data_IF_670070963871
#
_entry.id   IF_670070963871
#
_cell.length_a   1.000
_cell.length_b   1.000
_cell.length_c   1.000
_cell.angle_alpha   90.00
_cell.angle_beta   90.00
_cell.angle_gamma   90.00
#
_symmetry.space_group_name_H-M   'P 1'
#
loop_
_entity.id
_entity.type
_entity.pdbx_description
1 polymer ?
#
# COMPACT_ATOMS: atom_id res chain seq x y z
N UNK A 1 -3.34 9.42 21.54
CA UNK A 1 -3.16 8.41 20.17
C UNK A 1 -2.31 9.29 19.46
N UNK A 2 -1.30 8.96 18.66
CA UNK A 2 -0.24 9.38 18.11
C UNK A 2 -0.48 10.04 16.79
N UNK A 3 -0.70 11.20 16.83
CA UNK A 3 -1.35 11.80 15.47
C UNK A 3 0.04 11.95 14.68
N UNK A 4 -0.70 11.62 13.24
CA UNK A 4 0.11 11.62 11.96
C UNK A 4 0.79 12.75 11.65
N UNK A 5 1.83 12.84 11.09
CA UNK A 5 1.88 14.13 10.36
C UNK A 5 1.46 13.81 8.71
N UNK A 6 0.47 14.25 8.52
CA UNK A 6 -0.30 13.96 8.04
C UNK A 6 -0.87 15.11 6.52
N UNK A 7 -0.82 14.69 4.97
CA UNK A 7 -1.40 15.75 4.41
C UNK A 7 -2.26 15.04 3.89
N UNK A 8 -3.56 15.90 3.42
CA UNK A 8 -4.80 15.84 3.19
C UNK A 8 -5.24 17.10 2.20
N UNK A 9 -5.97 16.33 1.22
CA UNK A 9 -6.36 16.94 -0.05
C UNK A 9 -8.06 16.31 0.50
N UNK A 10 -8.76 17.46 0.69
CA UNK A 10 -10.96 16.67 1.10
C UNK A 10 -11.50 17.59 0.35
N UNK A 11 -11.92 17.75 -0.73
CA UNK A 11 -13.08 18.34 -1.44
C UNK A 11 -14.22 18.98 -0.57
N UNK A 12 -14.81 19.56 -0.68
CA UNK A 12 -16.20 20.26 -0.17
C UNK A 12 -16.95 18.95 -0.18
N UNK A 13 -17.11 18.06 -0.33
CA UNK A 13 -18.15 16.81 -0.55
C UNK A 13 -17.99 15.71 -0.91
N UNK A 14 -16.78 15.28 0.47
CA UNK A 14 -16.38 14.05 0.20
C UNK A 14 -17.09 12.68 0.16
N UNK A 15 -17.20 11.94 -0.55
CA UNK A 15 -18.23 10.23 -0.79
C UNK A 15 -17.31 9.31 -0.43
N UNK A 16 -16.06 8.83 -1.01
CA UNK A 16 -15.01 8.67 -0.83
C UNK A 16 -13.62 8.59 -0.68
N UNK A 17 -12.24 7.58 -0.18
CA UNK A 17 -11.36 8.25 0.29
C UNK A 17 -10.15 7.48 -0.37
N UNK A 18 -9.17 7.85 -0.38
CA UNK A 18 -7.49 7.28 -0.50
C UNK A 18 -6.77 7.73 0.11
N UNK A 19 -6.25 6.34 0.92
CA UNK A 19 -5.25 6.56 1.74
C UNK A 19 -3.59 5.73 1.01
N UNK A 20 -2.82 6.94 0.83
CA UNK A 20 -1.39 7.09 -0.06
C UNK A 20 -0.42 6.38 1.20
N UNK A 21 0.03 5.22 0.80
CA UNK A 21 0.99 5.28 1.82
C UNK A 21 2.43 4.89 1.11
N UNK A 22 3.26 5.96 1.95
CA UNK A 22 4.80 6.40 1.24
C UNK A 22 5.72 4.78 1.28
N UNK A 23 6.73 4.52 -0.05
CA UNK A 23 7.71 3.68 0.62
C UNK A 23 8.93 3.86 2.16
N UNK A 24 9.86 2.97 1.96
CA UNK A 24 10.78 3.06 3.35
C UNK A 24 11.56 4.41 2.63
N UNK A 25 11.82 4.98 3.26
CA UNK A 25 12.98 6.21 3.72
C UNK A 25 11.85 7.51 3.05
N UNK A 26 10.84 7.49 2.98
CA UNK A 26 10.33 8.62 2.45
C UNK A 26 9.09 9.02 3.49
N UNK A 27 7.64 10.05 2.77
CA UNK A 27 7.04 10.74 3.93
C UNK A 27 5.98 11.23 2.84
N UNK A 28 4.65 11.17 4.22
CA UNK A 28 3.28 11.52 3.48
C UNK A 28 3.30 12.31 2.21
N UNK A 29 4.07 13.60 1.81
CA UNK A 29 4.16 14.79 1.20
C UNK A 29 4.60 13.96 0.06
N UNK A 30 5.70 12.95 -0.19
CA UNK A 30 6.41 11.82 -1.06
C UNK A 30 5.31 11.63 -2.02
N UNK A 31 4.11 11.15 -1.21
CA UNK A 31 3.06 9.96 -2.14
C UNK A 31 2.15 11.56 -2.39
N UNK A 32 1.69 12.68 -2.15
CA UNK A 32 1.24 13.95 -2.48
C UNK A 32 1.38 14.00 -3.99
N UNK A 33 2.26 13.77 -4.60
CA UNK A 33 2.05 14.14 -6.25
C UNK A 33 1.40 13.31 -7.23
N UNK A 34 0.59 12.19 -6.59
CA UNK A 34 0.20 11.88 -7.40
C UNK A 34 -1.87 12.41 -7.09
N UNK A 35 -1.74 13.08 -6.02
CA UNK A 35 -3.07 13.74 -6.07
C UNK A 35 -3.72 14.42 -7.41
N UNK A 36 -2.89 14.96 -7.81
CA UNK A 36 -3.47 15.92 -8.84
C UNK A 36 -3.63 15.02 -10.28
N UNK A 37 -2.58 13.54 -10.32
CA UNK A 37 -3.02 12.62 -11.34
C UNK A 37 -4.29 12.32 -11.11
N UNK A 38 -4.92 11.88 -9.69
CA UNK A 38 -6.82 11.10 -9.84
C UNK A 38 -7.28 12.62 -9.68
N UNK A 39 -7.25 13.56 -8.69
CA UNK A 39 -8.35 14.31 -8.41
C UNK A 39 -8.99 15.08 -9.59
N UNK A 40 -8.79 14.87 -10.53
CA UNK A 40 -9.20 15.61 -11.95
C UNK A 40 -10.28 14.68 -12.28
N UNK A 41 -10.13 13.30 -12.03
CA UNK A 41 -11.17 11.99 -12.60
C UNK A 41 -12.17 11.89 -11.02
N UNK A 42 -11.56 12.34 -10.43
CA UNK A 42 -12.19 11.67 -8.70
C UNK A 42 -12.49 13.07 -7.76
N UNK A 43 -13.54 13.81 -8.62
CA UNK A 43 -13.82 15.40 -7.77
C UNK A 43 -14.64 15.22 -6.34
N UNK A 44 -14.91 14.09 -6.11
CA UNK A 44 -15.53 13.85 -4.75
C UNK A 44 -14.81 13.05 -4.20
N UNK A 45 -13.49 12.48 -3.97
CA UNK A 45 -12.56 11.44 -3.10
C UNK A 45 -11.59 12.28 -2.61
N UNK A 46 -11.91 12.03 -1.54
CA UNK A 46 -10.48 13.02 -0.38
C UNK A 46 -9.40 11.85 -0.47
N UNK A 47 -7.72 12.44 -0.24
CA UNK A 47 -6.79 11.85 -0.68
C UNK A 47 -6.29 12.10 0.58
N UNK A 48 -5.98 11.11 1.60
CA UNK A 48 -4.88 10.92 2.94
C UNK A 48 -3.58 10.45 2.85
N UNK A 49 -2.57 11.62 2.64
CA UNK A 49 -0.78 11.01 2.86
C UNK A 49 -0.58 10.40 3.82
N UNK A 50 -0.34 10.12 4.76
CA UNK A 50 0.35 9.90 5.90
C UNK A 50 1.68 9.82 6.11
N UNK A 51 2.35 10.15 7.08
CA UNK A 51 3.81 9.83 7.42
C UNK A 51 3.94 8.56 8.64
N UNK A 52 4.84 7.68 8.07
CA UNK A 52 4.81 6.24 8.60
C UNK A 52 5.77 7.18 10.66
N UNK A 53 5.23 6.52 11.03
CA UNK A 53 5.22 7.29 12.81
C UNK A 53 7.32 7.30 13.23
N UNK A 54 7.91 6.07 12.57
CA UNK A 54 9.34 5.70 12.74
C UNK A 54 10.25 6.74 11.46
N UNK A 55 11.21 7.17 12.16
CA UNK A 55 12.44 8.05 11.60
C UNK A 55 13.23 6.57 10.94
N UNK A 56 13.80 6.61 9.84
CA UNK A 56 14.96 5.55 9.00
C UNK A 56 15.99 6.41 10.28
N UNK A 57 17.10 5.13 11.30
CA UNK A 57 18.37 5.20 11.26
C UNK A 57 19.10 6.06 10.73
N UNK A 58 19.75 6.80 10.73
CA UNK A 58 20.98 7.41 10.51
C UNK A 58 20.31 8.20 8.80
N UNK A 59 18.99 8.28 8.92
CA UNK A 59 18.55 8.69 7.51
C UNK A 59 17.67 9.48 7.69
N UNK A 60 17.78 10.91 8.57
CA UNK A 60 16.54 12.19 9.84
C UNK A 60 15.53 12.47 8.49
N UNK A 61 15.67 12.47 7.52
CA UNK A 61 14.41 13.16 6.53
C UNK A 61 13.57 11.77 6.25
N UNK A 62 13.71 10.80 6.44
CA UNK A 62 12.91 9.39 5.87
C UNK A 62 12.18 8.89 7.10
N UNK A 63 11.13 8.45 6.94
CA UNK A 63 10.84 7.78 7.85
C UNK A 63 10.38 6.20 7.01
N UNK A 64 9.66 5.39 7.88
CA UNK A 64 10.09 3.98 7.83
C UNK A 64 8.22 3.10 8.72
N UNK A 65 7.45 2.61 8.29
CA UNK A 65 6.36 1.95 8.65
C UNK A 65 6.79 0.55 9.80
N UNK A 66 7.87 0.37 9.75
CA UNK A 66 8.57 -1.01 10.33
C UNK A 66 9.71 -0.81 9.87
N UNK A 67 10.86 -1.65 10.54
CA UNK A 67 12.13 -1.49 10.48
C UNK A 67 12.23 -2.55 9.34
N UNK A 68 13.39 -2.34 9.06
CA UNK A 68 13.63 -3.11 7.40
C UNK A 68 15.17 -3.11 7.39
N UNK A 69 15.45 -2.91 8.95
CA UNK A 69 17.09 -3.19 9.07
C UNK A 69 17.94 -4.31 9.17
N UNK A 70 17.27 -5.72 9.12
CA UNK A 70 17.55 -6.85 9.01
C UNK A 70 17.39 -7.63 7.63
N UNK A 71 16.46 -7.10 7.03
CA UNK A 71 15.76 -7.40 5.46
C UNK A 71 16.43 -7.07 4.56
N UNK A 72 17.72 -5.28 4.81
CA UNK A 72 18.28 -4.92 4.34
C UNK A 72 19.56 -5.53 4.20
N UNK A 73 19.99 -5.87 5.41
CA UNK A 73 21.68 -6.67 5.64
C UNK A 73 21.73 -7.62 4.70
N UNK A 74 20.34 -8.46 4.74
CA UNK A 74 19.94 -9.55 4.17
C UNK A 74 20.39 -9.71 2.27
N UNK A 75 19.49 -8.52 1.89
CA UNK A 75 19.52 -8.24 0.26
C UNK A 75 20.95 -8.20 0.10
N UNK A 76 21.94 -7.21 0.84
CA UNK A 76 23.21 -6.75 0.54
C UNK A 76 23.92 -7.43 0.51
N UNK A 77 23.38 -8.66 1.20
CA UNK A 77 24.60 -10.24 1.54
C UNK A 77 23.88 -11.41 -0.12
N UNK A 78 23.15 -10.89 -0.86
CA UNK A 78 22.48 -11.78 -1.61
C UNK A 78 21.88 -12.88 -1.07
N UNK A 79 21.62 -13.33 -0.10
CA UNK A 79 21.13 -13.82 0.87
C UNK A 79 19.69 -14.45 0.89
N UNK A 80 19.00 -14.82 -0.26
CA UNK A 80 17.58 -14.89 -0.66
C UNK A 80 17.00 -16.33 -0.13
N UNK A 81 17.84 -17.10 1.09
CA UNK A 81 17.54 -18.59 1.23
C UNK A 81 16.41 -19.11 1.73
N UNK A 82 15.98 -17.50 2.78
CA UNK A 82 14.85 -17.81 3.18
C UNK A 82 13.90 -16.33 2.97
N UNK A 83 13.68 -16.29 1.64
CA UNK A 83 13.04 -15.33 1.18
C UNK A 83 11.59 -14.97 1.75
N UNK A 84 10.55 -16.31 2.10
CA UNK A 84 9.26 -16.93 3.00
C UNK A 84 9.69 -16.21 4.36
N UNK A 85 10.41 -16.53 5.18
CA UNK A 85 10.86 -16.27 6.39
C UNK A 85 10.94 -14.56 6.71
N UNK A 86 11.78 -13.78 5.31
CA UNK A 86 11.73 -12.73 5.68
C UNK A 86 10.73 -12.25 5.38
N UNK A 87 9.73 -12.15 4.54
CA UNK A 87 8.64 -11.46 4.00
C UNK A 87 7.58 -12.03 5.91
N UNK A 88 7.52 -12.64 6.20
CA UNK A 88 7.18 -13.32 7.08
C UNK A 88 7.16 -12.54 8.55
N UNK A 89 8.97 -11.88 8.45
CA UNK A 89 9.43 -11.10 9.58
C UNK A 89 8.56 -9.84 9.65
N UNK A 90 8.64 -9.52 8.10
CA UNK A 90 7.93 -7.74 7.83
C UNK A 90 6.74 -8.01 7.78
N UNK A 91 6.03 -8.89 7.58
CA UNK A 91 4.63 -8.67 7.82
C UNK A 91 4.32 -8.63 9.57
N UNK A 92 5.05 -9.35 10.32
CA UNK A 92 4.91 -9.41 11.54
C UNK A 92 5.16 -8.04 12.29
N UNK A 93 6.68 -7.53 12.02
CA UNK A 93 6.87 -5.82 12.28
C UNK A 93 5.84 -5.43 12.16
N UNK A 94 5.04 -5.37 10.65
CA UNK A 94 4.26 -4.50 9.82
C UNK A 94 2.63 -4.39 10.79
N UNK A 95 2.65 -5.02 11.83
CA UNK A 95 1.50 -5.07 12.54
C UNK A 95 0.69 -3.95 13.31
N UNK A 96 2.14 -3.04 14.03
CA UNK A 96 1.75 -2.19 14.69
C UNK A 96 1.08 -0.79 13.60
N UNK A 97 1.87 -0.99 11.99
CA UNK A 97 1.49 0.31 11.33
C UNK A 97 -0.08 -0.14 10.73
N UNK A 98 -0.58 -1.34 10.48
CA UNK A 98 -1.40 -1.85 10.03
C UNK A 98 -2.85 -1.42 11.15
N UNK A 99 -2.42 -1.31 12.85
CA UNK A 99 -3.14 -0.57 13.70
C UNK A 99 -3.59 0.76 13.57
N UNK A 100 -2.76 1.07 13.49
CA UNK A 100 -2.50 2.90 12.72
C UNK A 100 -3.08 3.47 11.35
N UNK A 101 -3.00 2.74 10.43
CA UNK A 101 -4.10 2.63 9.27
C UNK A 101 -5.46 2.58 9.47
N UNK A 102 -6.06 1.50 10.31
CA UNK A 102 -6.97 0.97 10.56
C UNK A 102 -7.50 2.18 11.69
N UNK A 103 -6.81 3.20 12.84
CA UNK A 103 -7.07 3.91 13.20
C UNK A 103 -7.78 5.03 12.66
N UNK A 104 -6.68 5.26 11.48
CA UNK A 104 -7.09 6.39 10.58
C UNK A 104 -8.00 6.45 9.62
N UNK A 105 -8.72 5.09 9.45
CA UNK A 105 -9.91 5.28 8.71
C UNK A 105 -10.67 5.18 9.58
N UNK A 106 -10.88 4.56 11.15
CA UNK A 106 -12.09 5.07 11.71
C UNK A 106 -12.25 7.14 12.29
N UNK A 107 -10.95 7.20 12.07
CA UNK A 107 -11.31 8.86 12.14
C UNK A 107 -11.81 9.44 10.97
N UNK A 108 -11.54 8.57 9.95
CA UNK A 108 -11.85 9.06 7.80
C UNK A 108 -13.87 9.68 8.24
N UNK A 109 -13.83 7.68 8.54
CA UNK A 109 -15.49 7.24 8.83
C UNK A 109 -16.13 8.81 10.12
N UNK A 110 -15.27 8.86 10.93
CA UNK A 110 -16.24 9.38 12.18
C UNK A 110 -16.22 10.79 11.55
N UNK A 111 -15.44 11.39 10.74
CA UNK A 111 -15.36 12.95 10.49
C UNK A 111 -15.88 13.14 8.92
N UNK A 112 -15.79 12.11 8.19
CA UNK A 112 -16.48 12.37 6.84
C UNK A 112 -17.78 11.87 6.87
N UNK A 113 -18.12 10.96 7.24
CA UNK A 113 -19.00 9.68 7.17
C UNK A 113 -18.67 8.78 5.42
N UNK A 114 -17.51 8.72 5.69
CA UNK A 114 -16.68 8.05 4.78
C UNK A 114 -16.55 6.53 5.47
N UNK A 115 -17.75 5.64 4.87
CA UNK A 115 -17.89 3.91 5.18
C UNK A 115 -16.01 3.42 4.75
N UNK A 116 -15.78 1.95 5.59
CA UNK A 116 -14.48 1.70 4.87
C UNK A 116 -14.58 1.19 3.64
N UNK A 117 -16.00 0.76 3.05
CA UNK A 117 -16.33 -0.09 1.42
C UNK A 117 -16.06 1.23 0.44
N UNK A 118 -16.24 2.50 0.92
CA UNK A 118 -15.86 3.78 -0.01
C UNK A 118 -14.02 4.07 -0.09
N UNK A 119 -13.12 2.96 0.70
CA UNK A 119 -12.00 3.74 1.35
C UNK A 119 -11.16 2.64 0.31
N UNK A 120 -9.97 2.84 -0.65
CA UNK A 120 -8.97 2.39 -1.53
C UNK A 120 -7.46 2.80 -0.62
N UNK A 121 -6.99 1.84 -0.37
CA UNK A 121 -5.37 1.96 0.81
C UNK A 121 -4.36 1.74 -0.63
N UNK A 122 -3.95 2.67 -0.93
CA UNK A 122 -3.04 2.23 -2.47
C UNK A 122 -1.58 2.59 -1.80
N UNK A 123 -0.35 2.03 -2.04
CA UNK A 123 0.53 1.89 -1.09
C UNK A 123 2.14 1.79 -2.50
N UNK A 124 3.30 2.50 -2.26
CA UNK A 124 4.25 1.96 -2.88
C UNK A 124 5.39 1.72 -2.11
N UNK A 125 6.21 0.14 -2.54
CA UNK A 125 6.83 -0.19 -1.79
C UNK A 125 6.26 -0.82 -0.60
N UNK A 126 7.30 -0.23 1.15
CA UNK A 126 6.70 -0.89 2.16
C UNK A 126 5.41 -0.47 2.09
N UNK A 127 4.83 0.98 1.69
CA UNK A 127 3.33 0.98 1.60
C UNK A 127 2.31 0.16 1.19
N UNK A 128 3.09 -0.51 -0.12
CA UNK A 128 2.48 -1.50 -0.84
C UNK A 128 2.25 -2.29 -0.10
N UNK A 129 3.00 -3.13 0.21
CA UNK A 129 3.07 -4.27 1.35
C UNK A 129 1.50 -3.53 2.75
N UNK A 130 1.90 -2.72 3.36
CA UNK A 130 0.96 -2.29 4.06
C UNK A 130 -0.29 -2.28 3.96
N UNK A 131 -0.81 -1.83 2.75
CA UNK A 131 -2.21 -1.65 2.11
C UNK A 131 -2.31 -3.08 2.19
N UNK A 132 -1.73 -3.98 1.53
CA UNK A 132 -2.04 -5.17 1.57
C UNK A 132 -2.59 -5.98 2.59
N UNK A 133 -1.70 -6.10 3.51
CA UNK A 133 -1.85 -6.31 4.74
C UNK A 133 -3.00 -6.06 5.57
N UNK A 134 -2.79 -4.82 5.84
CA UNK A 134 -4.31 -3.80 6.22
C UNK A 134 -5.54 -4.22 5.57
N UNK A 135 -5.84 -4.33 4.46
CA UNK A 135 -6.91 -4.23 3.75
C UNK A 135 -7.55 -5.70 3.70
N UNK A 136 -6.74 -6.61 3.36
CA UNK A 136 -6.91 -7.84 3.74
C UNK A 136 -7.20 -8.64 5.17
N UNK A 137 -6.86 -7.77 6.13
CA UNK A 137 -6.95 -7.71 7.63
C UNK A 137 -8.42 -7.24 7.98
N UNK A 138 -9.45 -6.57 7.01
CA UNK A 138 -10.43 -5.64 7.58
C UNK A 138 -11.59 -6.78 7.08
N UNK A 139 -12.82 -6.11 8.06
CA UNK A 139 -14.37 -7.14 7.63
C UNK A 139 -15.14 -5.65 8.15
N UNK A 140 -16.08 -5.37 7.73
CA UNK A 140 -16.02 -5.52 5.93
C UNK A 140 -14.69 -5.71 5.30
N UNK A 141 -14.69 -5.39 3.36
CA UNK A 141 -13.82 -4.93 3.11
C UNK A 141 -13.59 -4.06 2.60
N UNK A 142 -12.27 -3.32 2.52
CA UNK A 142 -12.09 -1.98 1.55
C UNK A 142 -12.53 -1.59 0.52
N UNK A 143 -13.07 -1.10 -0.25
CA UNK A 143 -13.35 -1.06 -1.72
C UNK A 143 -12.44 -1.25 -2.84
N UNK A 144 -10.81 -1.29 -2.35
CA UNK A 144 -10.22 -2.06 -3.28
C UNK A 144 -8.73 -1.62 -2.60
N UNK A 145 -7.91 -2.86 -2.73
CA UNK A 145 -6.22 -1.44 -2.33
C UNK A 145 -5.47 -1.74 -4.21
N UNK A 146 -4.24 -0.86 -3.94
CA UNK A 146 -3.57 -0.90 -4.93
C UNK A 146 -2.18 -1.09 -4.47
N UNK A 147 -1.01 -1.72 -5.06
CA UNK A 147 -0.21 -1.87 -4.74
C UNK A 147 1.11 -1.85 -5.82
N UNK A 148 1.55 -0.54 -5.41
CA UNK A 148 2.87 -0.34 -6.71
C UNK A 148 4.18 -0.89 -6.21
N UNK A 149 4.81 -1.34 -6.69
CA UNK A 149 6.13 -2.37 -6.27
C UNK A 149 6.03 -3.03 -4.90
N UNK A 150 4.79 -3.05 -4.03
CA UNK A 150 5.02 -3.76 -3.16
C UNK A 150 4.90 -5.24 -2.93
N UNK A 151 4.97 -6.10 -2.11
CA UNK A 151 4.95 -7.45 -1.91
C UNK A 151 4.32 -7.76 -0.53
N UNK A 152 4.02 -9.22 -1.01
CA UNK A 152 2.97 -9.52 0.18
C UNK A 152 4.08 -11.25 0.78
N UNK A 153 4.03 -11.81 2.01
CA UNK A 153 4.23 -13.40 2.12
C UNK A 153 3.08 -14.23 2.07
N UNK A 154 3.33 -15.28 2.52
CA UNK A 154 2.22 -15.97 2.75
C UNK A 154 1.19 -15.82 4.44
N UNK A 155 0.20 -15.64 4.60
CA UNK A 155 -0.44 -15.03 5.20
C UNK A 155 -1.40 -15.87 6.27
N UNK A 156 -1.38 -15.84 7.65
CA UNK A 156 -2.24 -17.15 8.29
C UNK A 156 -3.81 -16.64 8.17
N UNK A 157 -4.31 -18.01 8.00
CA UNK A 157 -5.49 -17.77 7.24
C UNK A 157 -6.76 -17.15 8.43
N UNK A 158 -6.51 -16.71 9.96
CA UNK A 158 -7.15 -16.08 10.73
C UNK A 158 -6.74 -14.37 10.73
N UNK A 159 -5.93 -14.28 9.61
CA UNK A 159 -5.41 -12.97 9.26
C UNK A 159 -6.42 -12.28 8.15
N UNK A 160 -6.67 -13.08 7.35
CA UNK A 160 -7.64 -12.93 6.51
C UNK A 160 -9.30 -12.59 6.70
N UNK A 161 -9.45 -11.63 7.27
CA UNK A 161 -10.87 -11.26 7.20
C UNK A 161 -11.48 -11.26 6.08
N UNK A 162 -10.97 -10.81 4.94
CA UNK A 162 -11.82 -9.93 3.25
C UNK A 162 -10.62 -10.69 1.97
N UNK A 163 -11.60 -10.06 1.44
CA UNK A 163 -10.72 -10.30 -0.32
C UNK A 163 -11.46 -9.08 -1.15
N UNK A 164 -11.30 -7.51 -0.34
CA UNK A 164 -11.28 -6.76 -1.57
C UNK A 164 -10.32 -7.16 -2.97
N UNK A 165 -10.53 -6.13 -3.99
CA UNK A 165 -10.17 -6.17 -5.51
C UNK A 165 -8.64 -5.84 -5.09
N UNK A 166 -7.77 -6.22 -5.61
CA UNK A 166 -6.86 -5.79 -5.61
C UNK A 166 -5.83 -5.34 -7.37
N UNK A 167 -5.31 -4.40 -7.10
CA UNK A 167 -4.47 -4.26 -8.40
C UNK A 167 -3.32 -4.33 -7.82
N UNK A 168 -2.10 -5.00 -8.25
CA UNK A 168 -0.57 -4.96 -8.40
C UNK A 168 0.19 -4.76 -9.53
N UNK A 169 1.16 -3.65 -9.32
CA UNK A 169 1.51 -3.29 -10.74
C UNK A 169 3.38 -3.29 -10.08
N UNK A 170 4.50 -3.76 -10.79
CA UNK A 170 5.58 -3.91 -10.28
C UNK A 170 6.59 -4.19 -12.13
N UNK A 171 7.66 -3.39 -11.79
CA UNK A 171 9.03 -3.52 -13.03
C UNK A 171 9.56 -4.12 -13.22
N UNK A 172 9.87 -5.22 -14.35
CA UNK A 172 10.30 -5.97 -14.23
C UNK A 172 11.94 -6.06 -14.21
N UNK A 173 12.62 -5.01 -14.33
CA UNK A 173 14.07 -4.68 -14.20
C UNK A 173 14.29 -3.91 -12.38
N UNK A 174 13.13 -4.05 -11.86
CA UNK A 174 13.14 -3.75 -10.23
C UNK A 174 14.65 -4.33 -9.53
N UNK A 175 15.10 -3.50 -9.22
CA UNK A 175 16.60 -3.66 -8.71
C UNK A 175 16.46 -3.87 -6.93
N UNK A 176 15.33 -3.22 -6.54
CA UNK A 176 15.55 -3.48 -5.19
C UNK A 176 14.31 -4.44 -4.32
N UNK A 177 13.88 -4.76 -5.51
CA UNK A 177 12.10 -5.98 -4.87
C UNK A 177 12.23 -6.81 -6.20
N UNK A 178 12.76 -7.86 -6.30
CA UNK A 178 13.14 -8.63 -7.82
C UNK A 178 11.85 -9.41 -8.09
N UNK A 179 11.27 -9.48 -9.35
CA UNK A 179 10.12 -9.80 -10.27
C UNK A 179 9.89 -10.89 -9.79
N UNK A 180 10.89 -11.54 -9.28
CA UNK A 180 9.86 -12.84 -8.74
C UNK A 180 9.55 -12.80 -7.75
N UNK A 181 9.37 -11.99 -6.65
CA UNK A 181 8.91 -11.62 -5.30
C UNK A 181 7.25 -11.27 -5.62
N UNK A 182 7.71 -10.36 -6.71
CA UNK A 182 6.13 -9.75 -7.17
C UNK A 182 5.21 -11.28 -7.10
N UNK A 183 5.82 -12.03 -8.68
CA UNK A 183 5.61 -13.13 -9.53
C UNK A 183 5.05 -14.24 -7.75
N UNK A 184 5.65 -14.16 -6.89
CA UNK A 184 4.99 -15.14 -5.27
C UNK A 184 3.94 -14.51 -5.17
N UNK A 185 3.96 -13.07 -4.83
CA UNK A 185 2.96 -12.40 -3.72
C UNK A 185 1.62 -12.45 -5.06
N UNK A 186 1.76 -11.98 -6.20
CA UNK A 186 0.55 -12.27 -6.92
C UNK A 186 -0.09 -13.79 -6.48
N UNK A 187 0.82 -15.23 -6.45
CA UNK A 187 1.05 -16.19 -6.59
C UNK A 187 -0.09 -16.46 -4.97
N UNK A 188 0.45 -16.23 -3.79
CA UNK A 188 -0.07 -16.20 -2.79
C UNK A 188 -1.55 -15.22 -2.78
N UNK A 189 -1.42 -13.97 -2.99
CA UNK A 189 -3.09 -13.33 -3.35
C UNK A 189 -4.20 -14.40 -3.95
N UNK A 190 -3.54 -14.81 -5.40
CA UNK A 190 -4.70 -15.52 -5.99
C UNK A 190 -4.67 -16.81 -5.34
N UNK A 191 -4.14 -17.69 -4.65
CA UNK A 191 -4.41 -18.69 -3.59
C UNK A 191 -5.35 -18.70 -2.57
N UNK A 192 -5.68 -17.61 -2.18
CA UNK A 192 -6.56 -17.35 -0.82
C UNK A 192 -7.89 -16.70 -1.76
N UNK A 193 -7.91 -16.27 -2.97
CA UNK A 193 -9.00 -16.21 -3.46
C UNK A 193 -9.43 -14.84 -3.87
N UNK A 194 -8.49 -14.05 -3.65
CA UNK A 194 -8.57 -12.95 -4.31
C UNK A 194 -8.74 -12.31 -5.42
N UNK A 195 -9.36 -11.16 -6.01
CA UNK A 195 -9.44 -10.98 -7.34
C UNK A 195 -8.27 -10.09 -8.29
N UNK A 196 -7.01 -10.36 -8.39
CA UNK A 196 -5.52 -9.90 -8.53
C UNK A 196 -5.96 -9.02 -9.94
N UNK A 197 -5.79 -7.95 -10.47
CA UNK A 197 -5.41 -7.29 -11.57
C UNK A 197 -4.11 -7.46 -11.70
N UNK A 198 -3.23 -7.85 -12.22
CA UNK A 198 -2.15 -7.93 -12.22
C UNK A 198 -1.20 -7.01 -13.36
N UNK A 199 -0.31 -5.79 -13.22
CA UNK A 199 -0.05 -4.93 -14.39
C UNK A 199 1.73 -5.16 -14.45
N UNK A 200 2.10 -6.00 -15.32
CA UNK A 200 3.61 -5.56 -15.25
C UNK A 200 4.22 -5.03 -16.53
N UNK A 201 4.74 -4.26 -15.83
CA UNK A 201 5.20 -3.08 -16.54
C UNK A 201 7.16 -3.00 -16.97
N UNK A 202 6.90 -3.56 -18.36
CA UNK A 202 8.70 -4.10 -18.77
C UNK A 202 9.49 -3.15 -19.06
N UNK A 203 10.63 -3.20 -18.42
CA UNK A 203 11.93 -2.53 -18.42
C UNK A 203 12.04 -1.32 -17.59
N UNK A 204 10.71 -1.66 -16.61
CA UNK A 204 10.88 -0.39 -15.60
C UNK A 204 11.54 -0.83 -14.12
N UNK A 205 11.85 -0.10 -13.41
CA UNK A 205 12.50 -0.28 -12.17
C UNK A 205 11.41 0.06 -11.29
N UNK A 206 12.50 -0.10 -9.65
CA UNK A 206 11.53 0.55 -8.46
C UNK A 206 10.97 2.31 -8.72
N UNK A 207 9.33 1.82 -9.21
CA UNK A 207 9.45 3.05 -9.77
C UNK A 207 7.24 3.11 -9.38
N UNK A 208 7.09 4.45 -9.75
CA UNK A 208 5.59 4.51 -10.39
C UNK A 208 5.45 5.64 -11.57
N UNK A 209 5.02 4.42 -12.56
CA UNK A 209 5.27 5.01 -13.82
C UNK A 209 3.80 5.63 -14.31
N UNK A 210 3.59 6.32 -15.48
CA UNK A 210 2.87 7.15 -16.43
C UNK A 210 1.90 5.49 -16.46
N UNK A 211 2.36 4.34 -16.78
CA UNK A 211 1.41 3.08 -16.82
C UNK A 211 1.25 2.49 -15.86
N UNK A 212 1.55 3.18 -14.19
CA UNK A 212 1.11 1.75 -13.30
C UNK A 212 -0.14 3.33 -12.71
N UNK A 213 0.24 4.55 -13.02
CA UNK A 213 -1.03 5.33 -12.65
C UNK A 213 -2.21 5.34 -13.23
N UNK A 214 -1.59 4.80 -15.03
CA UNK A 214 -3.08 4.84 -16.03
C UNK A 214 -4.13 3.60 -15.76
N UNK A 215 -2.89 2.32 -15.29
CA UNK A 215 -3.80 0.87 -14.40
C UNK A 215 -4.61 1.44 -13.06
N UNK A 216 -4.02 2.33 -12.41
CA UNK A 216 -4.69 2.37 -11.24
C UNK A 216 -6.05 3.91 -11.03
N UNK A 217 -5.93 4.49 -12.04
CA UNK A 217 -7.00 5.84 -12.40
C UNK A 217 -8.11 4.60 -12.58
N UNK A 218 -7.78 3.60 -13.37
CA UNK A 218 -8.86 2.95 -13.97
C UNK A 218 -9.49 1.79 -13.10
N UNK A 219 -8.54 1.38 -11.98
CA UNK A 219 -9.22 0.52 -11.22
C UNK A 219 -10.21 1.35 -10.27
N UNK A 220 -9.51 3.19 -9.79
CA UNK A 220 -10.28 3.80 -8.77
C UNK A 220 -11.98 4.01 -9.49
N UNK A 221 -11.74 4.04 -11.14
CA UNK A 221 -12.90 4.33 -11.67
C UNK A 221 -13.93 3.24 -11.25
N UNK A 222 -13.23 2.05 -11.49
CA UNK A 222 -13.79 0.68 -11.28
C UNK A 222 -14.63 0.62 -10.34
N UNK A 223 -14.03 0.88 -8.63
CA UNK A 223 -14.22 0.43 -7.70
C UNK A 223 -14.88 1.69 -6.42
N UNK A 224 -14.72 2.67 -7.11
CA UNK A 224 -15.08 4.15 -6.27
C UNK A 224 -16.21 4.99 -6.95
N UNK A 225 -16.72 4.58 -8.42
CA UNK A 225 -17.63 5.07 -9.30
C UNK A 225 -18.89 4.29 -9.18
N UNK A 226 -19.05 3.88 -8.20
CA UNK A 226 -20.82 2.91 -8.17
C UNK A 226 -21.58 3.36 -7.70
#
# INVERSE_FOLDING_TARGET
MQDFDLKTFIPEKADSAVILLHGFGARGDDMAWLVPCFAPAFPTTAFYCPTAPEPVPDYPMGYQWFSLAEELQRLERADLRDFDDMCFSMMTKARPAVRLIKSLMDKIEATHHIGQDKIILAGFSQGGQLALQTGLSLAPAVAGIISFSGIIGLLEKDEIKSRPPILMTHGTDDATLPFAAHEAAVAVLKSIGTDVTDVVLKGEGHTISDEAIAAATGFLQKHLQR
#
